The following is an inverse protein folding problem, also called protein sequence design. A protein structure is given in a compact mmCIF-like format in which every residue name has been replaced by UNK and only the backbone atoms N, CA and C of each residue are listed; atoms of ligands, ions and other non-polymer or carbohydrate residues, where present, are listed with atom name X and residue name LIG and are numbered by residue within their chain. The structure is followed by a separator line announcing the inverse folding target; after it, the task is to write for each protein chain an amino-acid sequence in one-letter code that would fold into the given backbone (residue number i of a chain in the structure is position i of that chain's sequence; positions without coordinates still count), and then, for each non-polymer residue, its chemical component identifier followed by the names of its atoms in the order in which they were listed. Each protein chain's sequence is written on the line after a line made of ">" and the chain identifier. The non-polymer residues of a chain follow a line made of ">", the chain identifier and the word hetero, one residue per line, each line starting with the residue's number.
data_IF_814370843289
#
_entry.id   IF_814370843289
#
_cell.length_a   1.000
_cell.length_b   1.000
_cell.length_c   1.000
_cell.angle_alpha   90.00
_cell.angle_beta   90.00
_cell.angle_gamma   90.00
#
_symmetry.space_group_name_H-M   'P 1'
#
loop_
_entity.id
_entity.type
_entity.pdbx_description
1 polymer ?
#
# COMPACT_ATOMS: atom_id res chain seq x y z
N UNK A 1 -24.44 43.00 -26.54
CA UNK A 1 -24.40 44.21 -25.12
C UNK A 1 -25.48 44.31 -24.54
N UNK A 2 -26.00 42.89 -24.05
CA UNK A 2 -27.56 43.41 -23.16
C UNK A 2 -26.71 42.77 -21.70
N UNK A 3 -26.78 43.74 -20.61
CA UNK A 3 -26.40 43.68 -19.39
C UNK A 3 -27.33 42.56 -18.96
N UNK A 4 -27.59 41.91 -18.01
CA UNK A 4 -28.09 41.26 -16.54
C UNK A 4 -27.86 41.77 -16.07
N UNK A 5 -28.78 42.83 -15.41
CA UNK A 5 -29.16 43.26 -14.03
C UNK A 5 -29.47 42.30 -12.60
N UNK A 6 -28.57 42.50 -12.10
CA UNK A 6 -28.42 41.18 -11.10
C UNK A 6 -29.46 42.11 -9.66
N UNK A 7 -30.25 41.96 -9.27
CA UNK A 7 -31.01 42.49 -8.45
C UNK A 7 -30.56 41.48 -7.03
N UNK A 8 -29.70 42.03 -6.38
CA UNK A 8 -29.07 41.87 -5.10
C UNK A 8 -30.72 41.67 -4.36
N UNK A 9 -30.46 40.96 -3.53
CA UNK A 9 -31.22 40.54 -2.31
C UNK A 9 -31.08 41.97 -0.83
N UNK A 10 -32.00 42.65 -0.62
CA UNK A 10 -31.90 43.59 0.16
C UNK A 10 -32.62 43.69 1.21
N UNK A 11 -32.19 42.66 2.41
CA UNK A 11 -32.60 43.05 3.66
C UNK A 11 -31.78 42.65 4.14
N UNK A 12 -31.27 43.85 5.19
CA UNK A 12 -30.18 43.91 6.27
C UNK A 12 -30.34 42.55 7.33
N UNK A 13 -28.98 41.83 7.17
CA UNK A 13 -29.16 40.92 8.15
C UNK A 13 -29.23 41.04 9.59
N UNK A 14 -30.42 41.13 10.49
CA UNK A 14 -30.24 41.83 11.63
C UNK A 14 -30.21 40.06 12.23
N UNK A 15 -29.50 40.18 13.36
CA UNK A 15 -29.24 38.95 14.20
C UNK A 15 -30.75 38.63 14.94
N UNK A 16 -31.03 37.36 14.36
CA UNK A 16 -32.46 37.17 14.90
C UNK A 16 -32.87 37.17 16.28
N UNK A 17 -31.67 36.86 16.95
CA UNK A 17 -31.32 37.16 18.23
C UNK A 17 -32.28 37.64 18.90
N UNK A 18 -31.03 39.39 18.39
CA UNK A 18 -31.33 40.83 18.98
C UNK A 18 -33.02 41.17 18.46
N UNK A 19 -33.36 41.09 17.45
CA UNK A 19 -34.91 41.13 16.79
C UNK A 19 -35.54 40.63 18.25
N UNK A 20 -35.76 39.63 18.08
CA UNK A 20 -36.75 38.68 19.38
C UNK A 20 -36.37 39.36 20.46
N UNK A 21 -35.13 39.68 20.62
CA UNK A 21 -35.29 40.48 21.82
C UNK A 21 -35.64 41.63 22.18
N UNK A 22 -35.48 42.79 21.25
CA UNK A 22 -36.05 43.65 20.60
C UNK A 22 -37.67 43.80 20.81
N UNK A 23 -38.10 43.18 20.24
CA UNK A 23 -39.84 43.11 19.73
C UNK A 23 -40.14 41.90 20.70
N UNK A 24 -39.71 40.58 21.25
CA UNK A 24 -40.74 40.11 21.80
C UNK A 24 -40.41 39.68 23.26
N UNK A 25 -39.09 40.22 23.86
CA UNK A 25 -38.25 40.31 25.05
C UNK A 25 -37.63 38.96 25.18
N UNK A 26 -37.24 38.93 26.39
CA UNK A 26 -35.87 38.05 26.80
C UNK A 26 -36.77 36.22 27.51
N UNK A 27 -38.26 36.71 27.99
CA UNK A 27 -38.70 35.23 27.82
C UNK A 27 -39.01 34.59 26.51
N UNK A 28 -39.59 34.97 25.93
CA UNK A 28 -39.78 34.65 24.30
C UNK A 28 -38.26 34.22 23.80
N UNK A 29 -37.24 35.58 23.84
CA UNK A 29 -35.78 34.62 23.49
C UNK A 29 -35.35 33.21 24.24
N UNK A 30 -35.76 33.21 25.43
CA UNK A 30 -35.50 32.10 26.41
C UNK A 30 -36.07 30.81 25.98
N UNK A 31 -37.55 30.69 25.53
CA UNK A 31 -38.18 29.79 24.93
C UNK A 31 -37.99 29.32 23.34
N UNK A 32 -37.46 30.20 22.61
CA UNK A 32 -36.82 29.87 21.19
C UNK A 32 -35.53 29.29 21.24
N UNK A 33 -35.12 30.08 21.92
CA UNK A 33 -33.65 29.02 22.03
C UNK A 33 -33.68 27.46 23.04
N UNK A 34 -34.69 27.39 23.85
CA UNK A 34 -34.64 25.96 24.30
C UNK A 34 -35.25 25.32 23.23
N UNK A 35 -36.58 25.89 22.17
CA UNK A 35 -36.69 24.52 20.98
C UNK A 35 -35.30 24.07 20.19
N UNK A 36 -34.84 25.23 19.55
CA UNK A 36 -33.64 25.26 18.71
C UNK A 36 -32.21 24.31 19.59
N UNK A 37 -32.40 24.17 20.86
CA UNK A 37 -31.22 24.06 21.81
C UNK A 37 -31.96 22.09 21.90
N UNK A 38 -33.51 21.87 22.09
CA UNK A 38 -33.78 20.48 22.26
C UNK A 38 -34.34 20.19 20.81
N UNK A 39 -34.34 20.39 19.71
CA UNK A 39 -34.14 20.38 18.44
C UNK A 39 -33.09 20.22 18.00
N UNK A 40 -31.85 20.19 17.90
CA UNK A 40 -30.37 20.05 17.61
C UNK A 40 -30.20 18.81 18.86
N UNK A 41 -30.63 18.83 19.70
CA UNK A 41 -30.08 17.30 20.80
C UNK A 41 -30.73 16.25 19.97
N UNK A 42 -32.26 16.53 19.96
CA UNK A 42 -32.90 15.40 19.24
C UNK A 42 -32.29 14.67 18.54
N UNK A 43 -31.93 15.48 17.22
CA UNK A 43 -31.49 15.09 16.02
C UNK A 43 -30.53 14.31 16.00
N UNK A 44 -29.17 15.08 17.19
CA UNK A 44 -28.05 14.83 17.42
C UNK A 44 -27.90 13.36 17.76
N UNK A 45 -28.80 13.37 19.11
CA UNK A 45 -29.19 11.71 19.90
C UNK A 45 -29.66 10.74 18.55
N UNK A 46 -30.08 11.28 17.20
CA UNK A 46 -30.96 9.94 16.37
C UNK A 46 -29.99 9.17 15.36
N UNK A 47 -29.00 10.75 15.17
CA UNK A 47 -28.00 10.41 14.32
C UNK A 47 -26.77 9.27 14.83
N UNK A 48 -27.17 9.83 16.57
CA UNK A 48 -26.12 8.89 17.53
C UNK A 48 -26.85 7.34 17.47
N UNK A 49 -28.18 6.79 17.50
CA UNK A 49 -28.69 5.72 17.48
C UNK A 49 -28.82 5.01 15.76
N UNK A 50 -29.02 5.65 15.05
CA UNK A 50 -28.66 5.14 13.61
C UNK A 50 -26.99 4.72 13.46
N UNK A 51 -26.01 5.40 14.08
CA UNK A 51 -25.07 5.24 14.31
C UNK A 51 -24.71 3.32 14.93
N UNK A 52 -25.34 3.76 15.94
CA UNK A 52 -25.00 2.18 16.76
C UNK A 52 -25.58 1.65 16.07
N UNK A 53 -26.90 1.23 15.57
CA UNK A 53 -27.39 0.12 15.11
C UNK A 53 -26.80 -0.49 13.81
N UNK A 54 -26.44 0.29 13.01
CA UNK A 54 -25.36 0.03 11.87
C UNK A 54 -24.48 -1.02 12.51
N UNK A 55 -23.69 -0.03 13.57
CA UNK A 55 -22.59 -0.79 13.93
C UNK A 55 -22.89 -2.52 14.44
N UNK A 56 -24.04 -2.52 15.48
CA UNK A 56 -25.32 -3.80 15.07
C UNK A 56 -24.98 -4.72 14.43
N UNK A 57 -25.60 -4.22 12.92
CA UNK A 57 -26.06 -5.19 11.93
C UNK A 57 -24.98 -5.46 11.16
N UNK A 58 -23.83 -4.76 11.47
CA UNK A 58 -22.66 -5.34 10.92
C UNK A 58 -21.24 -5.78 11.67
N UNK A 59 -22.07 -6.27 12.78
CA UNK A 59 -21.31 -6.56 13.75
C UNK A 59 -19.33 -5.86 13.79
N UNK A 60 -19.92 -4.71 14.43
CA UNK A 60 -18.68 -4.07 14.52
C UNK A 60 -18.96 -3.22 15.61
N UNK A 61 -17.90 -3.21 16.56
CA UNK A 61 -17.67 -2.96 18.09
C UNK A 61 -16.65 -1.29 17.93
N UNK A 62 -17.56 -0.07 18.07
CA UNK A 62 -17.18 1.15 18.44
C UNK A 62 -16.30 1.04 19.11
N UNK A 63 -14.87 1.75 19.41
CA UNK A 63 -13.70 1.75 19.75
C UNK A 63 -13.76 2.27 21.46
N UNK A 64 -14.79 2.95 21.71
CA UNK A 64 -15.83 3.60 23.06
C UNK A 64 -15.88 2.36 23.48
N UNK A 65 -16.17 1.24 23.15
CA UNK A 65 -16.53 0.09 23.87
C UNK A 65 -15.51 -1.20 24.04
N UNK A 66 -13.85 -0.64 23.84
CA UNK A 66 -13.06 -1.49 23.94
C UNK A 66 -12.25 -0.93 25.33
N UNK A 67 -12.69 -1.84 26.28
CA UNK A 67 -11.79 -2.47 27.42
C UNK A 67 -10.82 -2.85 27.67
N UNK A 68 -9.54 -2.31 28.16
CA UNK A 68 -8.39 -3.10 28.57
C UNK A 68 -8.92 -4.16 29.27
N UNK A 69 -7.81 -5.08 29.12
CA UNK A 69 -7.50 -6.57 29.55
C UNK A 69 -6.24 -6.69 30.37
N UNK A 70 -6.04 -6.87 31.75
CA UNK A 70 -4.37 -7.49 32.31
C UNK A 70 -3.49 -8.42 30.95
N UNK A 71 -4.77 -9.18 30.43
CA UNK A 71 -4.13 -10.16 29.63
C UNK A 71 -4.35 -9.69 27.81
N UNK A 72 -3.39 -8.92 27.32
CA UNK A 72 -4.00 -9.30 26.05
C UNK A 72 -4.70 -9.91 24.99
N UNK A 73 -4.16 -11.38 25.51
CA UNK A 73 -5.08 -12.35 24.46
C UNK A 73 -6.82 -12.52 24.94
N UNK A 74 -6.89 -11.89 26.05
CA UNK A 74 -8.27 -12.19 26.95
C UNK A 74 -9.08 -11.26 25.62
N UNK A 75 -8.72 -10.16 25.08
CA UNK A 75 -9.56 -9.18 23.90
C UNK A 75 -10.12 -10.28 22.51
N UNK A 76 -9.46 -11.07 22.33
CA UNK A 76 -9.85 -12.16 21.26
C UNK A 76 -10.78 -13.34 22.15
N UNK A 77 -11.01 -13.11 23.50
CA UNK A 77 -11.73 -14.35 23.60
C UNK A 77 -13.09 -13.85 23.41
N UNK A 78 -14.22 -15.30 23.31
CA UNK A 78 -15.75 -14.90 22.98
C UNK A 78 -16.37 -14.38 23.84
N UNK A 79 -15.73 -14.29 25.93
CA UNK A 79 -16.29 -13.37 26.29
C UNK A 79 -16.17 -12.39 26.28
N UNK A 80 -15.21 -11.72 26.04
CA UNK A 80 -15.05 -10.38 25.60
C UNK A 80 -15.81 -10.00 24.58
N UNK A 81 -15.72 -10.39 23.76
CA UNK A 81 -16.88 -10.01 22.49
C UNK A 81 -18.22 -10.22 22.79
N UNK A 82 -18.42 -10.81 23.49
CA UNK A 82 -19.80 -11.06 23.96
C UNK A 82 -20.38 -10.40 24.94
N UNK A 83 -19.57 -9.21 25.82
CA UNK A 83 -19.89 -8.22 26.81
C UNK A 83 -19.63 -7.09 26.23
N UNK A 84 -18.73 -6.65 24.98
CA UNK A 84 -19.01 -6.00 24.10
C UNK A 84 -20.05 -5.50 23.48
N UNK A 85 -20.68 -6.69 22.74
CA UNK A 85 -21.88 -6.61 22.58
C UNK A 85 -23.08 -6.47 23.25
N UNK A 86 -23.04 -7.02 24.49
CA UNK A 86 -24.20 -6.33 25.75
C UNK A 86 -23.81 -5.06 25.61
N UNK A 87 -22.42 -4.19 26.03
CA UNK A 87 -22.52 -2.93 26.46
C UNK A 87 -23.42 -2.14 25.01
N UNK A 88 -23.16 -2.33 24.10
CA UNK A 88 -22.98 -1.43 22.83
C UNK A 88 -25.16 -1.80 22.69
N UNK A 89 -26.05 -2.87 23.07
CA UNK A 89 -26.92 -2.80 23.27
C UNK A 89 -27.69 -1.53 24.50
N UNK A 90 -26.99 -1.94 25.63
CA UNK A 90 -27.08 -1.37 26.71
C UNK A 90 -26.98 0.14 25.97
N UNK A 91 -26.15 0.55 25.68
CA UNK A 91 -25.86 2.10 25.13
C UNK A 91 -27.41 2.89 24.59
N UNK A 92 -27.51 1.86 23.30
CA UNK A 92 -28.97 2.29 22.28
C UNK A 92 -29.74 2.33 23.22
N UNK A 93 -30.37 1.52 24.05
CA UNK A 93 -31.78 1.77 25.11
C UNK A 93 -31.50 2.63 25.90
N UNK A 94 -30.19 3.23 26.20
CA UNK A 94 -30.47 4.49 27.18
C UNK A 94 -29.80 5.93 26.40
N UNK A 95 -29.80 5.33 24.83
CA UNK A 95 -29.79 7.10 24.09
C UNK A 95 -31.99 7.22 23.40
N UNK A 96 -31.88 5.82 23.34
CA UNK A 96 -33.74 5.84 23.30
C UNK A 96 -34.08 6.49 24.16
N UNK A 97 -34.26 6.31 25.17
CA UNK A 97 -34.55 6.52 26.71
C UNK A 97 -34.94 8.19 26.32
N UNK A 98 -32.93 8.73 26.28
CA UNK A 98 -32.90 10.27 26.42
C UNK A 98 -33.33 10.62 25.06
N UNK A 99 -33.49 10.07 23.74
CA UNK A 99 -34.40 10.42 22.74
C UNK A 99 -35.96 10.80 23.15
N UNK A 100 -36.45 9.99 23.63
CA UNK A 100 -38.24 10.07 24.14
C UNK A 100 -37.99 10.86 24.92
N UNK A 101 -37.52 11.07 25.79
CA UNK A 101 -37.25 12.61 26.64
C UNK A 101 -37.36 14.04 26.40
N UNK A 102 -36.29 14.27 25.63
CA UNK A 102 -35.45 15.22 24.26
C UNK A 102 -37.15 15.55 23.50
N UNK A 103 -37.70 14.78 22.86
CA UNK A 103 -38.86 14.81 22.04
C UNK A 103 -39.83 16.00 23.08
N UNK A 104 -40.19 14.95 24.09
CA UNK A 104 -40.92 15.69 24.91
C UNK A 104 -40.71 16.94 25.22
N UNK A 105 -39.41 17.24 25.79
CA UNK A 105 -39.16 18.04 26.06
C UNK A 105 -39.19 19.53 25.04
N UNK A 106 -38.82 18.97 23.59
CA UNK A 106 -38.91 19.96 22.49
C UNK A 106 -40.84 19.75 22.21
N UNK A 107 -41.48 19.36 22.49
CA UNK A 107 -42.71 19.36 22.05
C UNK A 107 -43.77 20.19 22.45
N UNK A 108 -42.84 20.33 24.45
CA UNK A 108 -43.60 21.22 24.92
C UNK A 108 -43.07 22.70 25.09
N UNK A 109 -41.91 22.53 24.62
CA UNK A 109 -41.10 23.97 24.41
C UNK A 109 -41.73 24.71 23.07
N UNK A 110 -41.96 23.87 21.91
CA UNK A 110 -42.19 24.21 20.57
C UNK A 110 -44.18 24.85 20.68
N UNK A 111 -44.96 24.41 21.29
CA UNK A 111 -46.03 24.68 22.01
C UNK A 111 -46.22 25.50 22.27
N UNK A 112 -45.58 26.30 23.58
CA UNK A 112 -45.41 27.09 24.40
C UNK A 112 -45.12 28.58 23.05
N UNK A 113 -43.72 28.38 22.32
CA UNK A 113 -43.51 29.05 21.25
C UNK A 113 -44.81 29.57 20.47
N UNK A 114 -45.47 28.07 19.99
CA UNK A 114 -46.68 28.49 19.26
C UNK A 114 -47.89 29.45 20.05
N UNK A 115 -48.14 29.70 21.20
CA UNK A 115 -49.09 30.37 21.62
C UNK A 115 -48.47 31.58 22.04
N UNK A 116 -47.38 31.69 22.13
CA UNK A 116 -46.55 33.19 22.32
C UNK A 116 -46.69 34.07 21.05
N UNK A 117 -47.06 33.08 19.95
CA UNK A 117 -46.42 33.51 18.54
C UNK A 117 -47.92 33.86 17.59
N UNK A 118 -47.86 34.85 16.78
CA UNK A 118 -48.62 34.44 15.53
C UNK A 118 -48.47 33.57 14.29
N UNK A 119 -48.92 33.00 13.89
CA UNK A 119 -49.29 31.56 12.90
C UNK A 119 -47.69 32.02 11.73
N UNK A 120 -48.13 33.01 11.43
CA UNK A 120 -47.05 33.95 10.09
C UNK A 120 -45.67 34.06 10.66
N UNK A 121 -45.56 34.71 11.81
CA UNK A 121 -44.15 35.10 12.52
C UNK A 121 -43.50 33.41 13.31
N UNK A 122 -44.27 32.56 13.56
CA UNK A 122 -44.15 31.46 14.07
C UNK A 122 -43.41 30.41 13.23
N UNK A 123 -43.78 30.43 11.79
CA UNK A 123 -43.43 29.84 10.81
C UNK A 123 -41.93 30.42 9.96
N UNK A 124 -41.79 31.54 10.07
CA UNK A 124 -40.86 32.35 9.83
C UNK A 124 -39.61 32.06 10.77
N UNK A 125 -40.00 31.82 12.19
CA UNK A 125 -38.98 31.54 12.90
C UNK A 125 -38.39 30.34 13.15
N UNK A 126 -39.43 29.36 12.64
CA UNK A 126 -39.14 27.35 12.14
C UNK A 126 -38.27 27.78 11.42
N UNK A 127 -38.40 28.28 10.17
CA UNK A 127 -37.86 27.89 8.47
C UNK A 127 -36.36 29.02 9.48
N UNK A 128 -36.45 29.80 9.72
CA UNK A 128 -35.15 30.30 10.31
C UNK A 128 -33.98 28.84 10.76
N UNK A 129 -34.86 28.93 12.20
CA UNK A 129 -34.02 27.85 13.23
C UNK A 129 -33.88 25.98 12.55
N UNK A 130 -34.90 26.24 11.27
CA UNK A 130 -34.35 24.51 10.29
C UNK A 130 -33.12 24.43 9.71
N UNK A 131 -33.01 26.21 8.92
CA UNK A 131 -32.04 26.04 8.05
C UNK A 131 -30.49 26.62 9.31
N UNK A 132 -30.23 26.87 10.30
CA UNK A 132 -29.31 26.80 11.03
C UNK A 132 -28.85 25.75 11.86
N UNK A 133 -29.88 24.73 12.02
CA UNK A 133 -29.84 23.83 12.64
C UNK A 133 -29.33 22.43 11.71
N UNK A 134 -30.00 22.78 10.41
CA UNK A 134 -29.29 21.84 9.39
C UNK A 134 -28.22 21.51 8.81
N UNK A 135 -27.19 22.81 9.42
CA UNK A 135 -26.07 22.79 9.06
C UNK A 135 -25.13 21.88 10.16
N UNK A 136 -25.61 22.36 11.70
CA UNK A 136 -24.98 21.49 12.44
C UNK A 136 -25.28 19.96 12.63
N UNK A 137 -26.58 19.41 12.24
CA UNK A 137 -26.88 18.09 11.86
C UNK A 137 -25.97 17.65 10.83
N UNK A 138 -26.12 18.62 9.65
CA UNK A 138 -25.27 17.69 8.57
C UNK A 138 -23.47 17.69 9.07
N UNK A 139 -23.37 18.30 9.64
CA UNK A 139 -22.00 18.19 10.03
C UNK A 139 -21.72 17.16 11.07
N UNK A 140 -22.46 16.81 11.90
CA UNK A 140 -22.43 15.75 12.87
C UNK A 140 -22.65 14.59 11.96
N UNK A 141 -23.54 13.96 11.37
CA UNK A 141 -23.85 13.18 10.12
C UNK A 141 -22.32 12.85 9.19
N UNK A 142 -21.63 13.71 9.19
CA UNK A 142 -20.77 13.60 8.18
C UNK A 142 -19.28 12.74 9.09
N UNK A 143 -19.24 13.61 10.50
CA UNK A 143 -18.46 12.91 11.00
C UNK A 143 -18.62 11.50 11.76
N UNK A 144 -20.07 11.45 11.87
CA UNK A 144 -20.22 9.97 11.92
C UNK A 144 -20.14 8.76 10.83
N UNK A 145 -20.44 9.57 9.76
CA UNK A 145 -20.24 8.80 8.49
C UNK A 145 -18.59 8.22 8.48
N UNK A 146 -17.66 9.51 8.76
CA UNK A 146 -16.05 9.40 8.52
C UNK A 146 -15.69 8.14 9.87
N UNK A 147 -16.31 8.12 11.16
CA UNK A 147 -16.10 7.32 12.12
C UNK A 147 -16.58 6.01 11.33
N UNK A 148 -17.80 5.70 10.83
CA UNK A 148 -18.25 4.69 10.32
C UNK A 148 -17.40 3.70 9.34
N UNK A 149 -17.06 4.72 8.34
CA UNK A 149 -15.76 4.71 7.45
C UNK A 149 -14.29 3.71 7.93
N UNK A 150 -14.22 4.49 8.84
CA UNK A 150 -13.16 4.09 9.79
C UNK A 150 -12.97 3.13 10.00
N UNK A 151 -14.22 2.46 10.88
CA UNK A 151 -15.07 1.59 11.46
C UNK A 151 -14.69 0.22 10.51
N UNK A 152 -15.67 0.64 9.41
CA UNK A 152 -15.58 -0.57 8.65
C UNK A 152 -14.35 -0.79 7.80
N UNK A 153 -13.14 0.51 7.36
CA UNK A 153 -11.91 0.47 7.15
C UNK A 153 -11.44 -0.57 8.11
N UNK A 154 -11.92 -1.63 9.13
CA UNK A 154 -10.82 -2.54 9.31
C UNK A 154 -10.96 -3.83 8.37
N UNK A 155 -12.29 -3.69 7.07
CA UNK A 155 -12.41 -4.64 6.05
C UNK A 155 -11.99 -3.81 4.82
N UNK A 156 -12.18 -2.70 4.96
CA UNK A 156 -11.90 -2.12 3.77
C UNK A 156 -10.46 -1.29 3.73
N UNK A 157 -9.37 -1.29 4.44
CA UNK A 157 -8.40 -1.26 4.88
C UNK A 157 -7.23 -1.56 3.76
N UNK A 158 -7.78 -3.03 3.41
CA UNK A 158 -6.97 -3.80 2.49
C UNK A 158 -7.17 -3.56 0.86
N UNK A 159 -8.84 -2.47 0.58
CA UNK A 159 -9.25 -2.08 -0.82
C UNK A 159 -8.15 -0.83 -0.80
N UNK A 160 -8.19 0.16 0.19
CA UNK A 160 -7.63 1.31 0.13
C UNK A 160 -6.24 1.28 0.12
N UNK A 161 -5.40 0.44 1.17
CA UNK A 161 -4.14 0.02 1.08
C UNK A 161 -3.47 -0.33 -0.83
N UNK A 162 -4.62 -1.39 -1.10
CA UNK A 162 -4.44 -2.01 -2.30
C UNK A 162 -4.64 -0.97 -3.33
N UNK A 163 -5.56 -0.14 -3.62
CA UNK A 163 -5.49 1.17 -4.44
C UNK A 163 -4.17 2.03 -4.47
N UNK A 164 -3.23 2.28 -2.69
CA UNK A 164 -2.34 2.84 -3.15
C UNK A 164 -0.74 2.22 -3.52
N UNK A 165 -0.94 0.79 -3.23
CA UNK A 165 -0.05 0.20 -4.45
C UNK A 165 0.02 -0.40 -5.33
N UNK A 166 -1.48 -0.31 -6.20
CA UNK A 166 -1.90 -0.13 -7.21
C UNK A 166 -2.75 1.02 -7.74
N UNK A 167 -1.70 1.78 -8.93
CA UNK A 167 -2.00 2.75 -9.80
C UNK A 167 -2.86 2.26 -11.04
N UNK A 168 -4.14 1.94 -11.04
CA UNK A 168 -4.91 1.55 -12.80
C UNK A 168 -4.89 2.63 -13.71
N UNK A 169 -4.11 2.89 -14.47
CA UNK A 169 -3.99 3.82 -15.39
C UNK A 169 -4.58 3.38 -16.89
N UNK A 170 -4.78 2.18 -17.20
CA UNK A 170 -5.54 1.31 -18.17
C UNK A 170 -7.39 1.27 -18.29
N UNK A 171 -7.36 1.50 -19.64
CA UNK A 171 -8.95 1.17 -19.75
C UNK A 171 -9.56 0.02 -18.82
N UNK A 172 -8.80 -0.75 -18.67
CA UNK A 172 -8.97 -2.56 -17.71
C UNK A 172 -9.81 -2.07 -16.75
N UNK A 173 -10.87 -3.10 -16.25
CA UNK A 173 -11.11 -3.32 -15.05
C UNK A 173 -10.87 -4.38 -14.44
N UNK A 174 -9.89 -4.02 -13.04
CA UNK A 174 -9.25 -4.89 -12.29
C UNK A 174 -10.65 -5.68 -11.21
N UNK A 175 -10.62 -6.82 -11.26
CA UNK A 175 -11.68 -7.48 -10.45
C UNK A 175 -10.96 -7.34 -8.80
N UNK A 176 -12.01 -7.22 -8.09
CA UNK A 176 -11.16 -7.32 -6.36
C UNK A 176 -10.10 -8.53 -5.82
N UNK A 177 -10.22 -9.82 -6.70
CA UNK A 177 -9.28 -10.34 -6.43
C UNK A 177 -7.57 -10.15 -7.45
N UNK A 178 -7.85 -9.63 -8.46
CA UNK A 178 -6.76 -9.07 -9.26
C UNK A 178 -6.12 -8.04 -8.69
N UNK A 179 -6.81 -7.10 -8.01
CA UNK A 179 -6.28 -6.11 -7.21
C UNK A 179 -5.48 -6.67 -6.27
N UNK A 180 -5.87 -7.87 -5.11
CA UNK A 180 -5.15 -7.80 -3.95
C UNK A 180 -4.46 -8.79 -4.23
N UNK A 181 -4.37 -9.27 -5.66
CA UNK A 181 -3.24 -9.96 -5.57
C UNK A 181 -1.82 -9.28 -6.69
N UNK A 182 -2.36 -8.05 -6.98
CA UNK A 182 -1.43 -7.18 -7.36
C UNK A 182 -0.26 -6.37 -6.66
N UNK A 183 -1.63 -5.92 -5.25
CA UNK A 183 -1.14 -5.32 -4.31
C UNK A 183 0.04 -5.78 -3.36
N UNK A 184 0.10 -7.06 -3.51
CA UNK A 184 1.38 -7.47 -2.93
C UNK A 184 2.83 -7.13 -3.86
N UNK A 185 2.92 -6.86 -4.82
CA UNK A 185 3.98 -6.29 -5.49
C UNK A 185 4.12 -6.98 -6.55
N UNK A 186 5.26 -6.50 -7.13
CA UNK A 186 6.17 -7.38 -8.49
C UNK A 186 6.85 -8.04 -8.20
N UNK A 187 8.04 -7.59 -6.67
CA UNK A 187 8.70 -8.82 -6.01
C UNK A 187 8.04 -9.46 -5.07
N UNK A 188 6.92 -10.02 -4.76
CA UNK A 188 6.21 -10.98 -4.37
C UNK A 188 6.10 -12.41 -4.53
N UNK A 189 6.91 -13.24 -4.04
CA UNK A 189 7.56 -14.53 -4.16
C UNK A 189 6.30 -15.36 -3.11
N UNK A 190 5.26 -16.30 -4.35
CA UNK A 190 4.83 -17.15 -3.86
C UNK A 190 5.62 -18.89 -3.88
N UNK A 191 5.68 -19.37 -2.48
CA UNK A 191 6.68 -20.55 -1.94
C UNK A 191 6.72 -21.63 -3.27
N UNK A 192 7.58 -22.15 -3.73
CA UNK A 192 7.86 -23.44 -4.09
C UNK A 192 6.87 -24.37 -4.07
N UNK A 193 6.20 -25.38 -5.06
CA UNK A 193 5.47 -26.60 -5.05
C UNK A 193 6.10 -27.38 -4.56
N UNK A 194 7.55 -27.73 -5.04
CA UNK A 194 8.32 -28.86 -3.80
C UNK A 194 9.73 -27.84 -3.66
N UNK A 195 10.04 -28.04 -2.40
CA UNK A 195 11.64 -28.16 -2.25
C UNK A 195 12.78 -28.70 -2.75
N UNK A 196 13.56 -28.98 -3.66
CA UNK A 196 14.12 -29.76 -3.96
C UNK A 196 15.63 -29.56 -2.80
N UNK A 197 15.87 -31.06 -1.98
CA UNK A 197 16.30 -30.87 -1.12
C UNK A 197 18.07 -30.48 -1.73
N UNK A 198 18.49 -31.37 -2.71
CA UNK A 198 19.59 -31.21 -3.28
C UNK A 198 20.19 -29.81 -3.80
N UNK A 199 19.27 -29.26 -4.22
CA UNK A 199 19.73 -27.92 -4.77
C UNK A 199 19.66 -26.98 -3.38
N UNK A 200 18.78 -26.74 -2.23
CA UNK A 200 19.12 -26.35 -1.00
C UNK A 200 20.33 -26.24 -0.18
N UNK A 201 20.65 -28.06 -0.65
CA UNK A 201 22.21 -28.30 0.63
C UNK A 201 23.12 -28.19 -0.93
N UNK A 202 23.18 -27.96 -1.70
CA UNK A 202 24.38 -27.49 -2.62
C UNK A 202 24.77 -25.92 -2.59
N UNK A 203 23.51 -25.47 -2.70
CA UNK A 203 23.36 -23.54 -2.52
C UNK A 203 24.20 -22.89 -0.95
N UNK A 204 23.83 -23.73 0.31
CA UNK A 204 24.54 -23.88 1.11
C UNK A 204 26.34 -24.37 1.20
N UNK A 205 26.33 -25.54 0.58
CA UNK A 205 27.58 -25.71 0.60
C UNK A 205 28.15 -24.64 0.00
N UNK A 206 27.70 -24.13 -1.29
CA UNK A 206 28.59 -22.88 -2.11
C UNK A 206 28.78 -21.69 -1.26
N UNK A 207 27.90 -21.34 -0.45
CA UNK A 207 27.56 -20.46 0.04
C UNK A 207 28.63 -20.41 1.53
N UNK A 208 28.93 -21.82 2.08
CA UNK A 208 30.02 -21.85 2.92
C UNK A 208 31.47 -22.14 2.39
N UNK A 209 31.47 -22.75 1.19
CA UNK A 209 32.66 -22.65 0.20
C UNK A 209 33.24 -21.28 0.01
N UNK A 210 32.18 -20.63 -0.46
CA UNK A 210 32.03 -19.22 -1.08
C UNK A 210 33.18 -18.15 0.39
N UNK A 211 32.19 -18.19 1.87
CA UNK A 211 32.67 -17.42 3.11
C UNK A 211 34.13 -17.85 3.75
N UNK A 212 34.58 -19.74 3.09
CA UNK A 212 35.74 -19.96 3.76
C UNK A 212 37.03 -19.63 2.87
N UNK A 213 36.77 -19.07 1.70
CA UNK A 213 37.25 -18.44 0.47
C UNK A 213 37.84 -18.11 0.58
N UNK A 214 36.82 -16.36 1.24
CA UNK A 214 37.14 -15.18 1.32
C UNK A 214 37.73 -15.24 2.85
N UNK A 215 37.68 -15.89 3.88
CA UNK A 215 38.37 -16.17 4.62
C UNK A 215 39.80 -16.55 4.95
N UNK A 216 39.98 -17.45 3.80
CA UNK A 216 41.25 -17.56 3.71
C UNK A 216 42.15 -16.59 2.47
N UNK A 217 41.18 -16.36 1.42
CA UNK A 217 42.01 -14.66 1.06
C UNK A 217 42.50 -13.82 2.25
N UNK A 218 41.40 -13.50 3.27
CA UNK A 218 41.80 -12.32 4.09
C UNK A 218 43.04 -13.18 5.12
N UNK A 219 43.02 -14.21 5.56
CA UNK A 219 44.15 -14.72 6.12
C UNK A 219 45.39 -14.75 5.60
N UNK A 220 45.39 -15.17 4.13
CA UNK A 220 46.79 -15.21 3.25
C UNK A 220 47.01 -13.82 2.95
N UNK A 221 46.17 -12.44 2.60
CA UNK A 221 46.40 -11.06 2.71
C UNK A 221 47.23 -10.88 3.77
N UNK A 222 46.63 -11.50 5.20
CA UNK A 222 47.24 -10.87 6.79
C UNK A 222 48.88 -11.61 6.66
N UNK A 223 49.08 -12.76 6.24
CA UNK A 223 49.78 -13.56 6.12
C UNK A 223 51.16 -13.47 5.21
N UNK A 224 50.85 -12.58 3.95
CA UNK A 224 51.53 -11.31 3.28
C UNK A 224 52.01 -10.47 3.77
N UNK A 225 51.30 -10.11 4.99
CA UNK A 225 52.26 -8.38 6.06
C UNK A 225 52.57 -9.33 7.22
N UNK A 226 53.04 -10.41 7.47
CA UNK A 226 53.85 -10.71 8.71
C UNK A 226 55.03 -11.93 7.78
N UNK A 227 56.49 -11.40 8.56
CA UNK A 227 57.16 -12.29 8.24
C UNK A 227 57.44 -13.70 8.78
N UNK A 228 57.22 -14.60 8.72
CA UNK A 228 57.48 -15.93 9.49
C UNK A 228 56.28 -16.76 9.87
N UNK A 229 56.18 -17.78 10.16
CA UNK A 229 56.53 -19.37 9.28
C UNK A 229 55.59 -19.86 8.22
N UNK A 230 56.75 -21.00 7.71
CA UNK A 230 56.57 -22.36 6.68
C UNK A 230 55.54 -23.14 7.17
N UNK A 231 54.42 -23.18 6.35
CA UNK A 231 53.57 -24.40 6.10
C UNK A 231 53.73 -25.57 5.11
N UNK A 232 54.00 -26.66 5.39
CA UNK A 232 54.22 -27.87 4.21
C UNK A 232 52.72 -27.49 3.50
N UNK A 233 53.17 -28.28 1.71
CA UNK A 233 51.73 -28.75 1.08
C UNK A 233 51.48 -30.20 1.40
N UNK A 234 50.05 -30.10 1.73
CA UNK A 234 49.47 -31.23 1.67
C UNK A 234 47.82 -30.95 2.33
N UNK A 235 47.53 -30.11 1.30
CA UNK A 235 45.94 -29.54 1.38
C UNK A 235 45.02 -30.48 1.65
N UNK A 236 44.70 -31.44 2.40
CA UNK A 236 43.59 -31.67 2.82
C UNK A 236 42.82 -30.16 3.90
N UNK A 237 42.26 -30.00 3.16
CA UNK A 237 41.20 -28.63 3.94
C UNK A 237 41.25 -28.97 5.57
N UNK A 238 41.71 -28.69 6.16
CA UNK A 238 41.65 -28.95 7.70
C UNK A 238 41.18 -27.67 7.89
N UNK A 239 40.15 -27.68 8.46
CA UNK A 239 38.90 -26.13 9.14
C UNK A 239 39.64 -26.17 10.29
N UNK A 240 39.98 -24.47 10.61
CA UNK A 240 39.85 -24.89 12.02
C UNK A 240 38.77 -25.09 13.14
N UNK A 241 38.62 -24.66 14.24
CA UNK A 241 37.95 -24.63 15.29
C UNK A 241 36.59 -23.82 15.29
N UNK A 242 36.68 -22.58 14.74
CA UNK A 242 35.87 -21.52 14.30
C UNK A 242 35.54 -21.87 13.17
N UNK A 243 35.55 -22.55 12.51
CA UNK A 243 34.90 -22.53 10.49
C UNK A 243 34.22 -24.16 10.78
N UNK A 244 34.90 -24.92 11.99
CA UNK A 244 33.69 -25.70 12.24
C UNK A 244 32.99 -25.67 12.73
N UNK A 245 33.21 -24.61 14.16
CA UNK A 245 31.89 -24.14 14.65
C UNK A 245 30.75 -23.55 13.98
N UNK A 246 31.28 -22.76 12.94
CA UNK A 246 30.06 -22.20 12.13
C UNK A 246 29.77 -23.03 10.58
N UNK A 247 30.32 -24.17 10.41
CA UNK A 247 30.26 -25.43 9.58
C UNK A 247 28.92 -25.97 10.07
N UNK A 248 28.94 -26.41 11.54
CA UNK A 248 28.04 -27.07 12.04
C UNK A 248 26.53 -26.34 12.20
N UNK A 249 26.60 -24.69 12.85
CA UNK A 249 25.95 -24.32 12.65
C UNK A 249 24.59 -24.13 11.50
N UNK A 250 25.29 -23.77 10.28
CA UNK A 250 24.95 -23.19 8.99
C UNK A 250 24.01 -24.71 8.75
N UNK A 251 25.08 -25.85 9.23
CA UNK A 251 24.16 -27.34 8.76
C UNK A 251 23.07 -27.36 9.91
N UNK A 252 23.17 -27.19 11.28
CA UNK A 252 22.17 -27.26 11.90
C UNK A 252 20.63 -26.57 11.60
N UNK A 253 21.16 -25.05 11.02
CA UNK A 253 20.14 -24.55 10.54
C UNK A 253 19.49 -24.72 9.08
N UNK A 254 20.22 -25.33 8.48
CA UNK A 254 19.81 -26.06 7.41
C UNK A 254 18.59 -27.35 7.39
N UNK A 255 18.90 -28.07 8.64
CA UNK A 255 18.46 -29.11 9.02
C UNK A 255 16.98 -29.03 9.28
N UNK A 256 17.23 -27.98 10.37
CA UNK A 256 16.06 -27.18 10.88
C UNK A 256 15.06 -26.57 9.90
N UNK A 257 15.85 -25.97 8.95
CA UNK A 257 15.03 -24.96 7.65
C UNK A 257 14.03 -26.21 7.31
N UNK A 258 14.67 -27.38 6.55
CA UNK A 258 14.44 -28.10 5.97
C UNK A 258 13.12 -29.03 6.89
N UNK A 259 13.73 -29.54 8.09
CA UNK A 259 12.10 -30.18 8.77
C UNK A 259 11.23 -29.33 9.13
N UNK A 260 11.50 -27.76 9.44
CA UNK A 260 10.31 -27.12 9.41
C UNK A 260 9.52 -26.90 7.79
N UNK A 261 10.42 -26.67 6.84
CA UNK A 261 10.18 -26.70 5.96
C UNK A 261 9.22 -27.87 5.16
N UNK A 262 9.52 -29.07 5.70
CA UNK A 262 8.56 -30.28 5.00
C UNK A 262 7.28 -30.41 6.40
N UNK A 263 7.32 -29.99 7.37
CA UNK A 263 6.35 -29.90 8.58
C UNK A 263 5.22 -29.00 7.86
N UNK A 264 5.54 -27.90 7.49
CA UNK A 264 4.79 -27.12 6.85
C UNK A 264 4.15 -27.55 5.57
N UNK A 265 4.56 -28.38 5.16
CA UNK A 265 4.39 -29.24 3.66
C UNK A 265 3.02 -30.20 3.89
N UNK A 266 2.80 -30.52 4.90
CA UNK A 266 1.90 -31.30 6.07
C UNK A 266 0.21 -30.74 5.97
N UNK A 267 0.28 -29.05 5.90
CA UNK A 267 -0.72 -28.15 6.30
C UNK A 267 -1.19 -27.94 4.79
N UNK A 268 -0.69 -28.66 3.73
CA UNK A 268 -0.63 -28.31 1.94
C UNK A 268 -1.97 -27.63 1.43
N UNK A 269 -3.23 -28.44 2.03
CA UNK A 269 -4.71 -28.86 1.24
C UNK A 269 -5.16 -27.02 1.07
N UNK A 270 -4.68 -26.06 2.26
CA UNK A 270 -5.77 -24.93 2.25
C UNK A 270 -4.72 -24.16 1.50
N UNK A 271 -3.43 -23.86 1.59
CA UNK A 271 -2.39 -23.13 1.33
C UNK A 271 -2.21 -23.66 -1.08
N UNK A 272 -2.55 -24.48 -1.06
CA UNK A 272 -2.30 -25.43 -2.23
C UNK A 272 -3.44 -24.78 -3.00
N UNK A 273 -4.54 -24.73 -2.60
CA UNK A 273 -6.04 -23.98 -3.30
C UNK A 273 -5.48 -22.64 -3.62
N UNK A 274 -5.13 -21.68 -2.61
CA UNK A 274 -5.41 -20.19 -2.96
C UNK A 274 -3.83 -19.94 -3.82
N UNK A 275 -2.29 -20.37 -3.64
CA UNK A 275 -1.53 -20.20 -4.55
C UNK A 275 -2.14 -20.80 -5.71
N UNK A 276 -2.78 -21.76 -6.14
CA UNK A 276 -3.62 -22.09 -7.12
C UNK A 276 -3.96 -20.60 -7.64
N UNK A 277 -5.31 -20.32 -7.76
CA UNK A 277 -6.11 -19.11 -7.74
C UNK A 277 -5.05 -18.26 -7.58
N UNK A 278 -4.15 -17.70 -7.18
CA UNK A 278 -3.08 -17.05 -7.53
C UNK A 278 -1.89 -16.68 -8.56
N UNK A 279 -1.46 -18.00 -8.90
CA UNK A 279 -1.35 -18.46 -10.13
C UNK A 279 -2.23 -17.93 -11.20
N UNK A 280 -3.28 -18.57 -11.46
CA UNK A 280 -4.32 -18.37 -12.10
C UNK A 280 -4.46 -16.92 -12.53
N UNK A 281 -4.76 -16.08 -11.96
CA UNK A 281 -5.07 -15.17 -12.03
C UNK A 281 -3.79 -14.06 -12.28
N UNK A 282 -2.60 -14.95 -12.20
CA UNK A 282 -1.55 -13.60 -12.42
C UNK A 282 -1.26 -14.35 -13.76
N UNK A 283 -1.50 -15.67 -14.44
CA UNK A 283 -1.71 -15.91 -16.31
C UNK A 283 -2.59 -15.19 -16.55
N UNK A 284 -4.06 -15.04 -16.46
CA UNK A 284 -4.44 -13.85 -16.97
C UNK A 284 -4.52 -12.97 -17.15
N UNK A 285 -3.73 -12.16 -16.22
CA UNK A 285 -3.10 -10.46 -16.26
C UNK A 285 -1.76 -10.97 -17.39
N UNK A 286 -0.94 -11.96 -17.57
CA UNK A 286 0.28 -12.06 -18.11
C UNK A 286 -0.22 -12.22 -19.82
N UNK A 287 -1.24 -13.14 -19.84
CA UNK A 287 -2.17 -13.21 -21.61
C UNK A 287 -3.00 -12.15 -22.03
N UNK A 288 -3.45 -10.93 -20.96
CA UNK A 288 -3.93 -9.70 -21.27
C UNK A 288 -2.79 -8.94 -22.10
N UNK A 289 -3.11 -9.05 -23.51
CA UNK A 289 -2.00 -8.16 -24.59
C UNK A 289 -2.56 -6.85 -24.56
N UNK A 290 -3.44 -6.19 -23.80
CA UNK A 290 -4.12 -4.69 -23.96
C UNK A 290 -3.06 -3.98 -23.03
N UNK A 291 -2.73 -4.25 -21.92
CA UNK A 291 -2.30 -4.17 -20.69
C UNK A 291 -0.96 -4.43 -20.70
N UNK A 292 -0.22 -3.28 -19.86
CA UNK A 292 1.17 -3.49 -19.73
C UNK A 292 1.12 -3.50 -17.88
N UNK A 293 1.83 -4.05 -17.39
CA UNK A 293 2.32 -4.17 -16.03
C UNK A 293 3.40 -3.61 -15.53
N UNK A 294 3.63 -2.59 -14.45
CA UNK A 294 4.96 -2.37 -14.57
C UNK A 294 5.42 -1.55 -13.31
N UNK A 295 6.34 -0.82 -12.82
CA UNK A 295 7.14 -0.24 -11.30
C UNK A 295 6.62 0.88 -12.00
N UNK A 296 6.15 1.87 -10.66
CA UNK A 296 6.24 3.20 -10.86
C UNK A 296 7.95 3.54 -10.86
N UNK A 297 8.03 5.26 -11.55
CA UNK A 297 9.01 5.72 -11.68
C UNK A 297 9.98 5.96 -10.11
N UNK A 298 8.88 6.43 -9.35
CA UNK A 298 9.80 6.96 -7.97
C UNK A 298 8.53 5.88 -7.20
N UNK A 299 9.18 5.35 -5.69
CA UNK A 299 8.58 4.81 -5.09
C UNK A 299 8.59 3.22 -5.27
N UNK A 300 7.66 2.57 -4.38
CA UNK A 300 7.34 1.17 -4.21
C UNK A 300 5.81 1.16 -5.12
N UNK A 301 5.32 0.33 -5.87
CA UNK A 301 4.04 0.02 -6.32
C UNK A 301 3.76 -0.77 -7.61
N UNK A 302 2.54 -0.87 -8.28
CA UNK A 302 2.41 -1.06 -9.73
C UNK A 302 1.44 -0.28 -10.34
N UNK A 303 1.81 -0.27 -11.40
CA UNK A 303 1.30 0.81 -12.44
C UNK A 303 0.66 0.18 -13.38
N UNK A 304 -0.93 0.39 -13.84
CA UNK A 304 -1.14 -0.79 -14.75
C UNK A 304 -1.28 0.32 -16.06
N UNK A 305 -1.33 0.10 -17.47
CA UNK A 305 -1.52 1.25 -18.51
C UNK A 305 -1.99 0.38 -19.61
N UNK A 306 -3.05 1.38 -20.43
CA UNK A 306 -2.97 0.18 -21.61
C UNK A 306 -1.50 0.64 -22.23
N UNK A 307 -1.60 -0.61 -23.23
CA UNK A 307 -0.38 -1.29 -23.55
C UNK A 307 0.26 0.53 -25.03
N UNK A 308 -1.09 0.42 -25.64
CA UNK A 308 -0.84 0.92 -27.00
C UNK A 308 -0.56 2.94 -26.45
N UNK A 309 -0.77 3.22 -25.26
CA UNK A 309 -0.54 4.44 -24.75
C UNK A 309 1.05 4.18 -24.40
N UNK A 310 1.29 2.97 -23.72
CA UNK A 310 2.34 3.07 -23.30
C UNK A 310 3.47 2.98 -24.27
N UNK A 311 3.15 1.98 -25.30
CA UNK A 311 4.14 2.20 -26.65
C UNK A 311 4.18 3.46 -27.68
N UNK A 312 2.79 4.25 -27.86
CA UNK A 312 3.06 5.46 -27.93
C UNK A 312 3.93 6.12 -27.26
N UNK A 313 4.19 6.29 -26.30
CA UNK A 313 4.94 7.07 -24.97
C UNK A 313 6.10 6.79 -25.25
N UNK A 314 7.10 5.57 -25.48
CA UNK A 314 7.85 5.39 -25.48
C UNK A 314 8.37 5.88 -27.26
N UNK A 315 7.32 5.64 -28.54
CA UNK A 315 7.76 6.21 -29.19
C UNK A 315 8.12 7.64 -29.53
N UNK A 316 7.54 8.03 -28.92
CA UNK A 316 7.16 10.02 -29.04
C UNK A 316 8.81 10.15 -28.46
N UNK A 317 9.34 9.30 -27.34
CA UNK A 317 10.63 9.51 -26.77
C UNK A 317 11.68 9.11 -27.92
N UNK A 318 11.54 7.88 -28.94
CA UNK A 318 12.94 7.23 -29.77
C UNK A 318 12.57 7.86 -31.11
N UNK A 319 11.36 8.48 -31.47
CA UNK A 319 11.45 9.67 -32.60
C UNK A 319 11.81 10.70 -32.22
N UNK A 320 12.82 11.44 -31.20
CA UNK A 320 13.10 12.51 -31.05
C UNK A 320 14.81 12.44 -31.77
N UNK A 321 15.00 12.95 -33.29
CA UNK A 321 16.23 12.78 -34.06
C UNK A 321 17.81 13.78 -33.37
N UNK A 322 17.10 14.23 -32.55
CA UNK A 322 18.40 15.25 -31.36
C UNK A 322 19.06 13.91 -30.38
N UNK A 323 17.99 13.37 -30.44
CA UNK A 323 18.76 11.63 -28.90
C UNK A 323 19.05 10.60 -29.62
N UNK A 324 18.33 10.14 -30.61
CA UNK A 324 18.41 8.99 -31.32
C UNK A 324 18.36 8.78 -32.60
N UNK A 325 19.22 7.60 -33.22
CA UNK A 325 19.30 7.56 -34.75
C UNK A 325 19.20 5.96 -34.95
N UNK A 326 18.18 5.99 -35.69
CA UNK A 326 17.95 4.51 -36.39
C UNK A 326 19.47 3.51 -36.95
N UNK A 327 19.99 2.30 -36.42
CA UNK A 327 20.86 1.88 -36.82
C UNK A 327 20.53 1.03 -37.86
N UNK A 328 21.42 0.88 -39.07
CA UNK A 328 21.22 -0.12 -40.45
C UNK A 328 21.45 -1.95 -39.87
N UNK A 329 22.39 -1.74 -39.12
CA UNK A 329 22.70 -3.28 -38.74
C UNK A 329 23.09 -3.44 -37.21
N UNK A 330 22.51 -4.35 -36.79
CA UNK A 330 22.63 -5.24 -35.14
C UNK A 330 23.87 -5.16 -34.80
N UNK A 331 24.23 -4.14 -33.90
CA UNK A 331 25.99 -4.57 -33.59
C UNK A 331 26.63 -5.12 -32.78
N UNK A 332 25.89 -5.82 -31.64
CA UNK A 332 25.79 -7.02 -30.71
C UNK A 332 27.42 -7.62 -30.94
N UNK A 333 27.30 -8.53 -32.02
CA UNK A 333 28.26 -9.16 -32.76
C UNK A 333 29.38 -8.56 -33.01
N UNK A 334 29.79 -7.25 -33.75
CA UNK A 334 30.54 -6.61 -33.54
C UNK A 334 31.41 -5.84 -32.73
N UNK A 335 30.15 -5.48 -31.80
CA UNK A 335 30.99 -4.79 -30.86
C UNK A 335 31.28 -6.34 -29.42
N UNK A 336 31.20 -7.28 -29.56
CA UNK A 336 31.24 -8.15 -28.67
C UNK A 336 32.87 -8.55 -29.42
N UNK A 337 32.99 -9.22 -30.45
CA UNK A 337 34.11 -9.54 -31.17
C UNK A 337 35.62 -8.20 -30.67
N UNK A 338 35.47 -6.71 -30.88
CA UNK A 338 36.18 -5.87 -30.94
C UNK A 338 36.31 -5.57 -29.18
N UNK A 339 35.54 -6.12 -28.66
CA UNK A 339 35.78 -5.88 -26.92
C UNK A 339 36.75 -7.08 -26.55
N UNK A 340 36.21 -8.22 -27.23
CA UNK A 340 36.88 -9.65 -26.78
C UNK A 340 38.34 -9.55 -27.56
N UNK A 341 38.43 -8.87 -28.91
CA UNK A 341 39.99 -8.96 -29.43
C UNK A 341 40.89 -7.73 -28.26
N UNK A 342 39.84 -6.99 -27.73
CA UNK A 342 40.81 -5.59 -26.81
C UNK A 342 41.24 -6.61 -25.62
N UNK A 343 40.18 -7.27 -24.92
CA UNK A 343 40.54 -7.94 -23.77
C UNK A 343 41.15 -9.38 -23.60
N UNK A 344 41.61 -9.63 -25.13
CA UNK A 344 42.71 -10.92 -25.20
C UNK A 344 43.98 -10.49 -25.29
N UNK A 345 44.01 -9.03 -26.13
CA UNK A 345 45.34 -8.56 -26.35
C UNK A 345 46.10 -7.97 -24.84
N UNK A 346 44.99 -7.25 -24.20
CA UNK A 346 45.38 -6.78 -22.73
C UNK A 346 45.86 -8.02 -21.87
N UNK A 347 45.51 -8.81 -22.07
CA UNK A 347 45.86 -10.37 -21.22
C UNK A 347 47.02 -11.19 -21.84
N UNK A 348 46.89 -11.25 -22.92
CA UNK A 348 48.18 -11.56 -23.90
C UNK A 348 49.63 -11.18 -23.46
N UNK A 349 48.93 -9.43 -23.10
CA UNK A 349 50.17 -8.25 -22.69
C UNK A 349 50.69 -8.47 -21.26
N UNK A 350 50.04 -8.82 -20.20
CA UNK A 350 50.16 -9.06 -18.91
C UNK A 350 49.16 -8.39 -18.42
N UNK A 351 49.23 -7.30 -18.78
CA UNK A 351 48.19 -5.71 -18.23
C UNK A 351 46.63 -6.26 -17.52
N UNK A 352 46.06 -7.43 -17.85
CA UNK A 352 44.97 -7.61 -17.13
C UNK A 352 45.41 -9.38 -16.06
N UNK A 353 44.59 -9.28 -15.77
CA UNK A 353 44.55 -10.75 -14.41
C UNK A 353 43.79 -11.96 -15.23
N UNK A 354 43.99 -13.19 -15.43
CA UNK A 354 42.88 -14.19 -15.19
C UNK A 354 41.38 -14.22 -15.19
N UNK A 355 41.43 -13.76 -13.86
CA UNK A 355 40.29 -13.41 -13.59
C UNK A 355 39.61 -12.38 -13.50
N UNK A 356 40.24 -11.34 -14.07
CA UNK A 356 39.32 -9.83 -14.60
C UNK A 356 39.03 -10.61 -16.40
N UNK A 357 40.22 -10.85 -16.71
CA UNK A 357 39.84 -11.63 -18.34
C UNK A 357 38.34 -12.33 -18.36
N UNK A 358 38.28 -13.53 -17.68
CA UNK A 358 37.03 -14.10 -17.94
C UNK A 358 35.79 -13.43 -17.55
N UNK A 359 36.18 -12.18 -15.99
CA UNK A 359 35.03 -11.79 -15.69
C UNK A 359 34.36 -10.59 -16.80
N UNK A 360 35.14 -9.92 -17.52
CA UNK A 360 35.15 -8.80 -18.05
C UNK A 360 34.81 -9.47 -19.12
N UNK A 361 35.15 -10.42 -20.07
CA UNK A 361 34.78 -11.01 -21.50
C UNK A 361 33.56 -11.55 -21.50
N UNK A 362 32.70 -11.04 -22.54
CA UNK A 362 31.46 -11.10 -22.99
C UNK A 362 30.80 -12.41 -23.78
N UNK A 363 30.05 -13.41 -23.56
CA UNK A 363 29.51 -14.35 -24.04
C UNK A 363 27.56 -14.50 -24.49
N UNK A 364 27.65 -13.54 -25.92
CA UNK A 364 26.09 -14.31 -26.31
C UNK A 364 25.91 -12.73 -26.15
N UNK A 365 26.26 -11.93 -26.28
CA UNK A 365 25.80 -10.55 -26.30
C UNK A 365 24.48 -10.27 -26.39
N UNK A 366 23.42 -9.76 -26.24
CA UNK A 366 21.93 -9.04 -26.75
C UNK A 366 22.27 -7.64 -26.69
N UNK A 367 21.12 -6.81 -27.81
CA UNK A 367 20.77 -5.47 -27.54
C UNK A 367 20.34 -4.81 -26.20
N UNK A 368 20.95 -3.83 -25.56
CA UNK A 368 20.15 -3.48 -24.60
C UNK A 368 18.77 -3.20 -24.38
N UNK A 369 18.22 -3.29 -23.69
CA UNK A 369 16.52 -3.18 -23.34
C UNK A 369 16.41 -1.84 -22.78
N UNK A 370 15.10 -1.21 -23.82
CA UNK A 370 14.97 -0.17 -23.38
C UNK A 370 13.43 -0.21 -22.86
N UNK A 371 13.30 0.07 -22.05
CA UNK A 371 11.92 -0.04 -21.21
C UNK A 371 11.41 1.60 -20.58
N UNK A 372 10.04 1.90 -20.42
CA UNK A 372 9.80 3.08 -19.29
C UNK A 372 8.66 2.72 -18.24
N UNK A 373 9.26 3.62 -17.34
CA UNK A 373 8.65 3.75 -15.71
C UNK A 373 8.00 5.19 -16.05
N UNK A 374 6.72 4.48 -15.71
CA UNK A 374 5.46 5.86 -15.40
C UNK A 374 6.08 7.00 -14.65
N UNK A 375 5.75 7.84 -14.34
CA UNK A 375 5.96 9.34 -13.41
C UNK A 375 4.80 9.21 -13.17
N UNK A 376 3.87 8.85 -12.32
CA UNK A 376 2.84 9.05 -12.11
C UNK A 376 2.17 9.97 -10.94
N UNK A 377 3.38 10.81 -10.44
CA UNK A 377 3.95 12.05 -9.76
C UNK A 377 2.96 13.27 -10.85
N UNK A 378 3.37 13.10 -12.15
CA UNK A 378 3.21 14.12 -13.27
C UNK A 378 2.47 14.23 -13.76
N UNK A 379 1.55 15.30 -14.46
CA UNK A 379 0.76 15.28 -15.45
C UNK A 379 0.88 14.52 -16.48
N UNK A 380 0.02 13.97 -17.03
CA UNK A 380 -0.11 13.50 -18.65
C UNK A 380 0.90 11.73 -18.42
N UNK A 381 1.44 11.37 -17.10
CA UNK A 381 2.01 10.72 -16.71
C UNK A 381 3.28 10.11 -17.64
N UNK A 382 4.40 11.07 -18.36
CA UNK A 382 5.12 10.97 -19.11
C UNK A 382 5.90 9.14 -18.72
N UNK A 383 6.32 8.65 -19.12
CA UNK A 383 7.73 7.68 -19.32
C UNK A 383 8.98 8.24 -18.73
N UNK A 384 9.52 7.81 -18.20
CA UNK A 384 11.24 7.94 -17.33
C UNK A 384 11.58 6.39 -18.65
N UNK A 385 12.66 6.69 -19.47
CA UNK A 385 13.61 6.28 -20.56
C UNK A 385 14.24 5.25 -19.40
N UNK A 386 14.77 3.94 -19.67
CA UNK A 386 15.39 2.91 -18.85
C UNK A 386 16.07 1.99 -19.99
N UNK A 387 17.49 2.30 -20.15
CA UNK A 387 18.12 1.10 -21.11
C UNK A 387 18.71 0.25 -20.35
N UNK A 388 18.70 -0.98 -19.69
CA UNK A 388 18.90 -2.12 -19.05
C UNK A 388 20.28 -2.52 -20.22
N UNK A 389 21.49 -2.50 -19.37
CA UNK A 389 22.35 -3.13 -20.23
C UNK A 389 22.80 -4.95 -19.91
N UNK A 390 21.85 -5.15 -18.99
CA UNK A 390 22.18 -6.56 -18.56
C UNK A 390 21.95 -7.33 -19.72
N UNK A 391 23.44 -8.05 -19.98
CA UNK A 391 23.78 -8.70 -20.78
C UNK A 391 23.99 -8.74 -22.74
N UNK A 392 24.46 -6.73 -22.31
CA UNK A 392 25.14 -6.26 -23.38
C UNK A 392 26.86 -6.85 -23.27
N UNK A 393 27.17 -6.90 -24.64
CA UNK A 393 28.43 -6.92 -25.17
C UNK A 393 29.50 -5.70 -23.56
N UNK A 394 29.26 -5.19 -23.43
CA UNK A 394 30.20 -4.52 -22.07
C UNK A 394 29.53 -4.62 -20.59
N UNK A 395 28.39 -5.61 -20.28
CA UNK A 395 27.64 -5.53 -19.42
C UNK A 395 28.87 -5.98 -18.25
N UNK A 396 29.80 -7.18 -18.63
CA UNK A 396 30.44 -8.00 -17.53
C UNK A 396 31.90 -6.92 -17.55
N UNK A 397 32.33 -6.34 -18.59
CA UNK A 397 33.41 -5.46 -18.12
C UNK A 397 32.71 -4.32 -17.25
N UNK A 398 31.75 -3.33 -17.72
CA UNK A 398 31.55 -2.36 -16.47
C UNK A 398 31.32 -3.07 -14.96
N UNK A 399 30.47 -4.60 -15.02
CA UNK A 399 31.05 -4.89 -13.76
C UNK A 399 32.09 -5.45 -12.64
N UNK A 400 33.16 -5.20 -13.67
CA UNK A 400 34.33 -5.79 -13.29
C UNK A 400 35.65 -4.98 -13.01
N UNK A 401 34.87 -3.84 -13.62
CA UNK A 401 35.39 -1.79 -12.79
C UNK A 401 34.73 -1.21 -12.02
N UNK A 402 33.36 -1.71 -11.62
CA UNK A 402 33.14 -0.64 -10.23
C UNK A 402 33.39 -1.64 -9.73
#
# INVERSE_FOLDING_TARGET
>A
MMNASNTRNRYPTVDIDDYIRQHHGSHFLYIYRNVKKFYHRFDAVQLDIEFLKICRSKDIIPSFLWFKTANNDLSSSPVYKACQRKLLNVEIDAKRKKLNDLKIMYKFSLNHLRELSSADFFEHLFQIMMSECSYLINKKRRTLNKKLLSLCSINNSTRYYNAKVVTNLSSRVLSDEELICLANGLDYCLPPKSINSMNVASNVETFFQRITDVYQHQKKFMNEHKEYEAISESDIRVLNTKELTLANDLSSLTKSFLQRANQCQIQKNKFDFEQQNYRKLLQKLKEDTSIIITRPDNGRGVVLMDKQDYVNKIHAILNDPSKFSSLSEDPPLARENSLKSLLRKLHDQGQITDQFYYLARPTGSNPGRLYGLPKVHKDGVPLRPVLSSIGTFNYGLGKALT
#
